data_IF_420688821489
#
_entry.id   IF_420688821489
#
_cell.length_a   1.000
_cell.length_b   1.000
_cell.length_c   1.000
_cell.angle_alpha   90.00
_cell.angle_beta   90.00
_cell.angle_gamma   90.00
#
_symmetry.space_group_name_H-M   'P 1'
#
loop_
_entity.id
_entity.type
_entity.pdbx_description
1 polymer ?
#
# COMPACT_ATOMS: atom_id res chain seq x y z
N UNK A 1 19.71 13.65 -27.68
CA UNK A 1 18.89 12.90 -26.59
C UNK A 1 17.43 12.82 -27.09
N UNK A 2 17.32 11.61 -27.17
CA UNK A 2 15.76 11.02 -27.66
C UNK A 2 15.28 10.94 -26.55
N UNK A 3 14.07 11.97 -26.63
CA UNK A 3 12.66 11.95 -25.61
C UNK A 3 12.30 10.27 -25.81
N UNK A 4 12.67 9.55 -24.91
CA UNK A 4 11.50 8.34 -25.03
C UNK A 4 10.46 8.66 -24.87
N UNK A 5 9.41 8.55 -25.58
CA UNK A 5 7.80 8.42 -25.11
C UNK A 5 7.61 7.48 -24.98
N UNK A 6 7.08 7.38 -23.65
CA UNK A 6 7.09 6.18 -22.82
C UNK A 6 5.49 6.15 -23.48
N UNK A 7 5.17 4.75 -23.52
CA UNK A 7 3.48 4.84 -23.91
C UNK A 7 2.53 5.22 -22.56
N UNK A 8 1.08 5.46 -23.65
CA UNK A 8 0.18 5.82 -21.85
C UNK A 8 -0.08 4.14 -21.41
N UNK A 9 0.70 2.82 -21.94
CA UNK A 9 0.24 1.77 -21.03
C UNK A 9 1.50 1.51 -20.05
N UNK A 10 2.47 1.91 -20.52
CA UNK A 10 3.93 1.78 -19.61
C UNK A 10 3.44 2.69 -18.63
N UNK A 11 3.06 3.77 -18.67
CA UNK A 11 2.70 4.74 -17.91
C UNK A 11 2.11 4.16 -16.39
N UNK A 12 0.84 3.57 -16.90
CA UNK A 12 -0.01 3.24 -15.95
C UNK A 12 0.52 1.95 -15.52
N UNK A 13 1.28 0.94 -15.80
CA UNK A 13 1.94 0.03 -15.25
C UNK A 13 3.11 0.54 -14.25
N UNK A 14 3.80 1.44 -14.34
CA UNK A 14 4.36 2.69 -13.78
C UNK A 14 3.98 2.68 -12.38
N UNK A 15 2.90 3.09 -12.64
CA UNK A 15 1.88 3.80 -11.14
C UNK A 15 1.08 2.28 -10.82
N UNK A 16 0.89 1.58 -11.48
CA UNK A 16 0.77 0.28 -10.72
C UNK A 16 1.64 -0.11 -9.98
N UNK A 17 2.73 -0.31 -10.18
CA UNK A 17 4.39 -0.78 -9.61
C UNK A 17 4.08 0.27 -7.98
N UNK A 18 4.41 1.70 -8.77
CA UNK A 18 4.63 2.40 -7.62
C UNK A 18 3.68 2.28 -7.03
N UNK A 19 1.98 1.96 -6.69
CA UNK A 19 1.31 1.27 -5.57
C UNK A 19 1.52 0.13 -4.91
N UNK A 20 2.49 -0.84 -5.57
CA UNK A 20 2.02 -2.09 -5.03
C UNK A 20 3.69 -1.71 -3.86
N UNK A 21 4.46 -0.99 -4.65
CA UNK A 21 5.61 -0.58 -3.40
C UNK A 21 5.30 -0.05 -2.44
N UNK A 22 4.33 1.02 -2.13
CA UNK A 22 4.02 1.39 -1.15
C UNK A 22 3.14 0.26 -0.30
N UNK A 23 2.00 -0.32 -0.93
CA UNK A 23 1.54 -1.44 -0.30
C UNK A 23 2.64 -2.36 0.69
N UNK A 24 3.64 -2.92 -0.27
CA UNK A 24 4.70 -3.71 0.71
C UNK A 24 5.54 -3.08 1.90
N UNK A 25 5.65 -1.76 1.46
CA UNK A 25 6.18 -1.45 2.95
C UNK A 25 5.55 -0.67 4.27
N UNK A 26 4.41 -0.54 3.43
CA UNK A 26 3.21 -0.32 4.42
C UNK A 26 3.10 -1.43 5.83
N UNK A 27 3.25 -2.72 5.06
CA UNK A 27 2.84 -3.91 4.99
C UNK A 27 4.18 -4.40 6.23
N UNK A 28 5.02 -4.32 5.41
CA UNK A 28 6.75 -4.15 6.46
C UNK A 28 6.52 -3.25 7.81
N UNK A 29 5.90 -1.84 7.79
CA UNK A 29 6.29 -1.20 8.79
C UNK A 29 4.79 -1.61 9.91
N UNK A 30 4.07 -2.08 9.29
CA UNK A 30 2.80 -2.60 10.60
C UNK A 30 2.91 -3.92 11.12
N UNK A 31 4.21 -4.66 10.48
CA UNK A 31 4.98 -5.79 10.83
C UNK A 31 5.84 -5.00 11.76
N UNK A 32 6.77 -4.24 11.94
CA UNK A 32 7.40 -3.59 12.68
C UNK A 32 7.25 -3.28 13.82
N UNK A 33 6.04 -2.34 13.81
CA UNK A 33 5.02 -1.84 15.13
C UNK A 33 4.76 -2.90 15.57
N UNK A 34 4.31 -3.88 15.23
CA UNK A 34 3.67 -5.17 16.11
C UNK A 34 4.70 -5.65 16.82
N UNK A 35 6.20 -5.76 16.51
CA UNK A 35 7.61 -5.91 17.39
C UNK A 35 7.40 -5.16 18.32
N UNK A 36 6.84 -3.70 18.11
CA UNK A 36 7.48 -2.38 19.29
C UNK A 36 6.24 -2.73 19.96
N UNK A 37 5.37 -3.44 20.31
CA UNK A 37 4.33 -3.82 21.10
C UNK A 37 4.57 -4.97 21.86
N UNK A 38 5.74 -5.95 21.77
CA UNK A 38 5.83 -7.34 22.00
C UNK A 38 7.52 -6.77 22.80
N UNK A 39 7.97 -5.59 22.75
CA UNK A 39 8.71 -4.72 23.86
C UNK A 39 8.26 -4.41 25.24
N UNK A 40 6.97 -3.62 24.85
CA UNK A 40 6.37 -3.02 25.95
C UNK A 40 6.12 -3.97 27.10
N UNK A 41 7.37 -3.16 28.50
CA UNK A 41 7.39 -3.86 29.43
C UNK A 41 6.20 -3.19 31.02
N UNK A 42 5.70 -1.88 30.26
CA UNK A 42 5.02 -0.90 31.37
C UNK A 42 4.46 -1.89 32.44
N UNK A 43 3.78 -2.64 31.68
CA UNK A 43 3.10 -3.52 32.91
C UNK A 43 3.28 -4.80 33.78
N UNK A 44 5.10 -4.81 33.67
CA UNK A 44 5.55 -5.38 34.45
C UNK A 44 5.73 -5.38 35.93
N UNK A 45 5.09 -6.03 36.88
CA UNK A 45 5.39 -5.97 38.57
C UNK A 45 4.56 -4.58 39.42
N UNK A 46 3.92 -3.67 38.07
CA UNK A 46 3.57 -2.63 38.80
C UNK A 46 1.97 -2.43 37.86
N UNK A 47 1.07 -2.28 39.37
CA UNK A 47 -0.48 -2.07 38.52
C UNK A 47 -0.75 -1.21 38.30
N UNK A 48 -0.05 0.72 38.97
CA UNK A 48 -0.39 1.54 37.89
C UNK A 48 0.30 1.37 36.58
N UNK A 49 1.53 0.52 36.01
CA UNK A 49 2.13 0.43 34.86
C UNK A 49 1.30 -0.64 34.08
N UNK A 50 -0.15 -1.20 34.06
CA UNK A 50 -0.95 -2.10 33.23
C UNK A 50 -1.82 -0.64 32.86
N UNK A 51 -2.01 0.17 33.27
CA UNK A 51 -3.03 1.03 32.22
C UNK A 51 -2.47 2.17 31.52
N UNK A 52 -0.84 1.78 31.56
CA UNK A 52 0.20 2.76 30.86
C UNK A 52 0.10 1.70 29.22
N UNK A 53 0.49 0.23 30.12
CA UNK A 53 0.54 -0.68 29.12
C UNK A 53 -0.46 -0.87 28.10
N UNK A 54 -1.77 -0.90 28.73
CA UNK A 54 -2.72 -1.49 28.15
C UNK A 54 -2.88 -0.45 26.96
N UNK A 55 -2.85 1.00 27.54
CA UNK A 55 -3.03 2.39 26.54
C UNK A 55 -2.33 2.12 25.12
N UNK A 56 -0.95 2.13 25.50
CA UNK A 56 0.04 1.99 24.68
C UNK A 56 0.24 0.52 23.69
N UNK A 57 -0.40 0.09 24.07
CA UNK A 57 -0.86 -2.07 23.54
C UNK A 57 -1.78 -1.52 22.54
N UNK A 58 -2.66 -0.94 23.32
CA UNK A 58 -4.42 -0.36 21.82
C UNK A 58 -3.84 0.38 21.14
N UNK A 59 -3.20 1.80 21.21
CA UNK A 59 -2.69 2.39 20.38
C UNK A 59 -1.75 1.86 18.97
N UNK A 60 -0.38 1.25 19.45
CA UNK A 60 0.13 0.68 18.26
C UNK A 60 -0.35 -0.52 17.29
N UNK A 61 -1.52 -0.92 18.68
CA UNK A 61 -2.20 -2.41 17.42
C UNK A 61 -2.99 -1.72 16.53
N UNK A 62 -4.02 -0.42 17.10
CA UNK A 62 -4.48 0.05 16.17
C UNK A 62 -3.87 0.36 14.49
N UNK A 63 -3.01 1.38 15.38
CA UNK A 63 -2.10 2.03 14.12
C UNK A 63 -1.47 0.36 13.31
N UNK A 64 -0.71 -0.52 13.69
CA UNK A 64 -0.78 -1.65 13.07
C UNK A 64 -1.58 -2.05 12.18
N UNK A 65 -3.10 -2.02 12.46
CA UNK A 65 -4.45 -2.83 11.86
C UNK A 65 -4.20 -1.39 10.85
N UNK A 66 -4.22 -0.37 11.04
CA UNK A 66 -4.57 0.82 10.00
C UNK A 66 -3.69 1.05 9.07
N UNK A 67 -2.29 0.57 9.18
CA UNK A 67 -1.24 0.22 7.84
C UNK A 67 -1.42 -1.09 7.61
N UNK A 68 -2.11 -2.18 7.99
CA UNK A 68 -2.59 -2.90 6.95
C UNK A 68 -3.35 -2.78 5.79
N UNK A 69 -4.51 -1.89 6.60
CA UNK A 69 -5.95 -1.37 5.85
C UNK A 69 -5.34 -0.89 4.47
N UNK A 70 -4.51 0.50 5.12
CA UNK A 70 -3.69 1.08 4.44
C UNK A 70 -2.80 0.08 2.82
N UNK A 71 -1.82 -1.00 2.96
CA UNK A 71 -1.50 -1.42 2.38
C UNK A 71 -2.50 -2.67 1.38
N UNK A 72 -3.50 -2.81 2.06
CA UNK A 72 -4.71 -3.55 1.28
C UNK A 72 -5.14 -2.71 0.32
N UNK A 73 -5.62 -1.34 0.46
CA UNK A 73 -5.93 -0.41 -0.53
C UNK A 73 -4.86 -0.08 -1.43
N UNK A 74 -3.56 0.06 -1.07
CA UNK A 74 -2.78 0.51 -2.19
C UNK A 74 -2.49 -0.62 -3.70
N UNK A 75 -2.87 -1.75 -3.11
CA UNK A 75 -2.84 -3.31 -3.49
C UNK A 75 -4.42 -2.91 -4.74
N UNK A 76 -5.41 -2.36 -4.41
CA UNK A 76 -6.36 -2.31 -4.69
C UNK A 76 -6.55 -0.96 -6.11
N UNK A 77 -5.81 0.12 -5.51
CA UNK A 77 -5.14 1.18 -6.64
C UNK A 77 -3.80 0.03 -7.75
N UNK A 78 -3.64 -0.33 -7.35
CA UNK A 78 -2.24 -0.97 -8.25
C UNK A 78 -3.18 -2.10 -9.13
N UNK A 79 -4.21 -2.69 -8.99
CA UNK A 79 -5.24 -3.27 -9.77
C UNK A 79 -6.03 -2.73 -11.00
N UNK A 80 -6.40 -1.55 -10.04
CA UNK A 80 -7.06 -0.13 -10.94
C UNK A 80 -6.49 0.36 -11.93
N UNK A 81 -4.94 0.84 -11.61
CA UNK A 81 -4.30 1.02 -12.24
C UNK A 81 -4.46 0.73 -13.81
N UNK A 82 -3.74 -0.85 -13.50
CA UNK A 82 -3.11 -1.82 -14.38
C UNK A 82 -4.46 -1.90 -15.14
N UNK A 83 -6.00 -2.31 -14.97
CA UNK A 83 -7.27 -2.50 -15.90
C UNK A 83 -7.26 -1.13 -16.16
N UNK A 84 -7.06 0.07 -15.36
CA UNK A 84 -7.26 1.47 -16.50
C UNK A 84 -6.27 1.46 -17.98
N UNK A 85 -5.19 0.93 -17.82
CA UNK A 85 -4.22 0.78 -18.44
C UNK A 85 -4.63 0.65 -19.65
N UNK A 86 -5.12 -1.02 -19.43
CA UNK A 86 -5.61 -2.53 -19.97
C UNK A 86 -7.07 -1.61 -21.25
N UNK A 87 -7.31 -0.98 -20.80
CA UNK A 87 -8.68 -0.90 -21.36
C UNK A 87 -8.56 0.84 -22.00
N UNK A 88 -7.25 1.36 -21.63
CA UNK A 88 -6.67 2.41 -22.89
C UNK A 88 -6.49 1.81 -24.12
N UNK A 89 -5.06 0.77 -23.77
CA UNK A 89 -4.42 -0.03 -25.23
C UNK A 89 -5.96 -0.23 -25.92
N UNK A 90 -6.59 -1.17 -25.49
CA UNK A 90 -8.01 -2.02 -26.27
C UNK A 90 -8.66 -1.15 -26.88
N UNK A 91 -8.79 0.22 -26.35
CA UNK A 91 -9.72 1.41 -26.85
C UNK A 91 -8.72 1.38 -28.04
N UNK A 92 -7.78 1.99 -27.70
CA UNK A 92 -7.04 2.88 -29.14
C UNK A 92 -6.49 1.71 -30.39
N UNK A 93 -6.60 0.93 -29.60
CA UNK A 93 -6.32 -0.37 -30.97
C UNK A 93 -8.06 -0.57 -31.61
N UNK A 94 -9.14 -0.40 -31.10
CA UNK A 94 -10.31 -0.40 -31.74
C UNK A 94 -10.34 0.88 -32.40
N UNK A 95 -10.02 1.91 -32.33
CA UNK A 95 -10.26 3.16 -32.74
C UNK A 95 -9.23 3.23 -34.09
N UNK A 96 -7.61 2.71 -34.33
CA UNK A 96 -7.24 2.18 -34.88
C UNK A 96 -7.76 1.73 -36.06
N UNK A 97 -8.27 0.24 -35.97
CA UNK A 97 -9.15 -0.56 -36.44
C UNK A 97 -10.21 -0.62 -37.45
N UNK A 98 -10.90 0.73 -36.95
CA UNK A 98 -11.86 1.20 -37.70
C UNK A 98 -11.73 2.82 -38.54
N UNK A 99 -10.38 3.35 -38.64
CA UNK A 99 -10.13 4.21 -39.28
C UNK A 99 -8.95 3.70 -40.75
N UNK A 100 -9.24 1.94 -40.78
CA UNK A 100 -8.31 1.25 -41.93
C UNK A 100 -9.52 0.66 -42.76
#
# INVERSE_FOLDING_TARGET
MSDDVISTEELWLERARVAREVGVELGELARSLNTVVGTNYFGVGCEEGEDIFAKLTSLLRTGSADLKNLSSAAHVVAVSAINTGQSITSTDTAAAAVLE
#
